data_IF_013364293789
#
_entry.id   IF_013364293789
#
_cell.length_a   1.000
_cell.length_b   1.000
_cell.length_c   1.000
_cell.angle_alpha   90.00
_cell.angle_beta   90.00
_cell.angle_gamma   90.00
#
_symmetry.space_group_name_H-M   'P 1'
#
loop_
_entity.id
_entity.type
_entity.pdbx_description
1 polymer ?
#
# COMPACT_ATOMS: atom_id res chain seq x y z
N UNK A 1 -2.71 -32.44 -13.22
CA UNK A 1 -2.75 -30.77 -13.37
C UNK A 1 -1.90 -30.75 -12.66
N UNK A 2 -0.84 -29.42 -13.50
CA UNK A 2 -0.26 -28.63 -13.29
C UNK A 2 -0.42 -27.48 -12.17
N UNK A 3 -0.33 -27.70 -10.88
CA UNK A 3 -0.79 -26.80 -9.82
C UNK A 3 -0.22 -25.24 -10.09
N UNK A 4 1.03 -25.08 -10.98
CA UNK A 4 1.60 -24.05 -11.25
C UNK A 4 0.79 -23.23 -12.29
N UNK A 5 0.25 -24.01 -13.25
CA UNK A 5 -0.72 -23.32 -14.62
C UNK A 5 -1.82 -23.91 -14.23
N UNK A 6 -2.70 -24.22 -13.23
CA UNK A 6 -3.47 -23.30 -11.80
C UNK A 6 -3.68 -22.29 -11.42
N UNK A 7 -2.92 -22.11 -10.76
CA UNK A 7 -2.38 -20.82 -10.37
C UNK A 7 -2.03 -19.14 -11.17
N UNK A 8 -1.68 -19.67 -12.37
CA UNK A 8 -1.49 -18.80 -13.64
C UNK A 8 -2.56 -18.48 -14.19
N UNK A 9 -3.45 -19.51 -14.41
CA UNK A 9 -4.97 -19.35 -14.65
C UNK A 9 -5.89 -18.29 -13.89
N UNK A 10 -5.56 -18.80 -13.04
CA UNK A 10 -6.56 -18.29 -11.89
C UNK A 10 -6.11 -16.42 -11.59
N UNK A 11 -4.98 -16.32 -11.94
CA UNK A 11 -4.30 -14.88 -11.97
C UNK A 11 -4.96 -14.05 -13.03
N UNK A 12 -4.81 -14.91 -14.39
CA UNK A 12 -5.18 -14.46 -15.40
C UNK A 12 -6.75 -14.02 -15.17
N UNK A 13 -7.63 -14.85 -14.63
CA UNK A 13 -8.86 -14.47 -14.32
C UNK A 13 -9.70 -13.11 -13.44
N UNK A 14 -8.35 -13.35 -12.49
CA UNK A 14 -8.48 -12.14 -11.29
C UNK A 14 -8.56 -11.03 -12.11
N UNK A 15 -6.90 -10.47 -13.20
CA UNK A 15 -6.58 -9.64 -14.17
C UNK A 15 -8.06 -9.28 -15.30
N UNK A 16 -8.65 -10.15 -15.81
CA UNK A 16 -9.73 -10.38 -16.62
C UNK A 16 -11.25 -9.63 -15.82
N UNK A 17 -10.82 -9.53 -14.70
CA UNK A 17 -12.30 -9.28 -13.76
C UNK A 17 -13.51 -10.57 -13.57
N UNK A 18 -13.01 -11.53 -14.38
CA UNK A 18 -13.75 -12.81 -14.25
C UNK A 18 -13.60 -13.39 -12.58
N UNK A 19 -13.05 -13.36 -11.79
CA UNK A 19 -12.94 -13.09 -10.42
C UNK A 19 -12.66 -12.19 -9.78
N UNK A 20 -13.07 -12.48 -8.30
CA UNK A 20 -12.68 -10.82 -7.47
C UNK A 20 -11.25 -10.09 -7.69
N UNK A 21 -11.34 -9.29 -7.82
CA UNK A 21 -9.47 -8.81 -7.95
C UNK A 21 -9.21 -8.46 -6.44
N UNK A 22 -9.61 -8.79 -5.27
CA UNK A 22 -9.45 -9.13 -3.80
C UNK A 22 -9.12 -10.35 -3.64
N UNK A 23 -9.04 -10.93 -4.48
CA UNK A 23 -8.49 -12.74 -4.38
C UNK A 23 -7.25 -13.17 -4.78
N UNK A 24 -6.17 -13.55 -3.75
CA UNK A 24 -4.94 -13.46 -3.75
C UNK A 24 -4.66 -15.10 -3.90
N UNK A 25 -3.74 -15.53 -4.82
CA UNK A 25 -3.43 -17.09 -4.80
C UNK A 25 -2.02 -17.34 -5.13
N UNK A 26 -1.33 -18.41 -4.04
CA UNK A 26 -0.03 -18.63 -3.80
C UNK A 26 -0.19 -20.20 -4.44
N UNK A 27 1.10 -20.52 -4.83
CA UNK A 27 1.66 -22.17 -4.66
C UNK A 27 2.52 -22.57 -3.91
N UNK A 28 2.51 -23.26 -3.07
CA UNK A 28 4.05 -23.16 -2.21
C UNK A 28 4.31 -24.55 -2.99
N UNK A 29 5.47 -24.70 -3.31
CA UNK A 29 5.87 -25.49 -3.91
C UNK A 29 6.65 -26.62 -2.69
N UNK A 30 7.47 -26.74 -1.57
CA UNK A 30 7.64 -27.47 -0.63
C UNK A 30 6.67 -28.15 0.31
N UNK A 31 5.63 -27.36 0.22
CA UNK A 31 4.30 -28.57 0.45
C UNK A 31 3.44 -28.88 -0.32
N UNK A 32 3.29 -28.64 -1.82
CA UNK A 32 2.75 -29.04 -3.15
C UNK A 32 1.07 -28.57 -2.88
N UNK A 33 1.28 -27.29 -2.15
CA UNK A 33 -0.46 -26.78 -1.82
C UNK A 33 -0.99 -25.39 -1.97
N UNK A 34 -1.63 -25.22 -2.59
CA UNK A 34 -2.71 -23.67 -3.48
C UNK A 34 -3.14 -23.04 -1.94
N UNK A 35 -2.74 -22.20 -1.66
CA UNK A 35 -3.69 -21.25 -0.98
C UNK A 35 -4.27 -19.93 -1.27
N UNK A 36 -5.29 -20.11 -1.17
CA UNK A 36 -6.48 -18.98 -1.84
C UNK A 36 -6.92 -18.17 -1.09
N UNK A 37 -6.80 -16.90 -1.06
CA UNK A 37 -7.20 -16.14 0.42
C UNK A 37 -8.39 -14.89 -0.41
N UNK A 38 -9.44 -14.68 0.26
CA UNK A 38 -10.55 -13.52 -0.28
C UNK A 38 -10.72 -13.35 0.96
N UNK A 39 -10.18 -13.31 2.07
CA UNK A 39 -10.56 -12.23 3.39
C UNK A 39 -10.26 -10.87 3.59
N UNK A 40 -11.20 -10.09 3.51
CA UNK A 40 -11.14 -8.64 4.13
C UNK A 40 -9.95 -8.99 5.35
N UNK A 41 -9.42 -7.68 5.30
CA UNK A 41 -8.46 -7.30 6.20
C UNK A 41 -6.89 -7.47 6.12
N UNK A 42 -6.62 -8.29 5.26
CA UNK A 42 -5.18 -8.73 4.63
C UNK A 42 -4.39 -7.36 4.07
N UNK A 43 -3.09 -7.17 4.19
CA UNK A 43 -2.66 -6.43 3.88
C UNK A 43 -1.98 -6.51 2.49
N UNK A 44 -2.08 -5.48 1.56
CA UNK A 44 -1.85 -5.76 0.09
C UNK A 44 -1.47 -4.64 -0.50
N UNK A 45 -0.82 -4.96 -1.55
CA UNK A 45 -0.33 -3.52 -1.97
C UNK A 45 -0.40 -3.68 -3.77
N UNK A 46 -0.49 -2.20 -4.02
CA UNK A 46 -0.48 -2.22 -5.39
C UNK A 46 0.46 -2.01 -6.23
N UNK A 47 0.61 -2.87 -7.13
CA UNK A 47 1.60 -2.97 -7.74
C UNK A 47 1.56 -2.76 -9.75
N UNK A 48 2.09 -2.23 -10.31
CA UNK A 48 2.14 -2.17 -11.63
C UNK A 48 2.50 -3.85 -12.57
N UNK A 49 1.62 -3.89 -12.78
CA UNK A 49 1.95 -5.75 -13.66
C UNK A 49 3.11 -5.21 -14.62
N UNK A 50 4.32 -6.06 -15.41
CA UNK A 50 4.95 -6.44 -15.89
C UNK A 50 4.82 -7.43 -16.77
N UNK A 51 5.57 -7.08 -18.39
CA UNK A 51 5.01 -8.07 -19.32
C UNK A 51 6.40 -8.63 -19.82
N UNK A 52 7.01 -9.22 -20.04
CA UNK A 52 8.41 -9.48 -21.04
C UNK A 52 9.34 -8.47 -20.50
N UNK A 53 9.90 -7.46 -19.77
CA UNK A 53 10.57 -6.78 -19.20
C UNK A 53 9.81 -5.21 -19.17
N UNK A 54 8.71 -5.17 -20.10
CA UNK A 54 7.56 -3.82 -20.01
C UNK A 54 6.61 -3.79 -19.15
N UNK A 55 6.27 -2.37 -18.67
CA UNK A 55 5.22 -2.27 -18.21
C UNK A 55 3.77 -2.14 -18.31
N UNK A 56 2.66 -2.93 -18.43
CA UNK A 56 1.74 -2.53 -19.06
C UNK A 56 1.17 -1.08 -19.26
N UNK A 57 1.28 -0.19 -18.02
CA UNK A 57 1.09 0.87 -17.71
C UNK A 57 1.81 1.99 -18.68
N UNK A 58 1.45 2.59 -19.51
CA UNK A 58 1.95 3.11 -20.34
C UNK A 58 1.91 5.06 -20.11
N UNK A 59 2.79 6.05 -20.27
CA UNK A 59 2.58 7.12 -20.36
C UNK A 59 1.33 7.91 -20.74
N UNK A 60 0.54 6.77 -21.57
CA UNK A 60 -0.44 7.83 -22.27
C UNK A 60 -2.05 7.03 -21.07
N UNK A 61 -1.76 6.16 -20.34
CA UNK A 61 -2.65 5.97 -19.58
C UNK A 61 -2.56 6.85 -18.21
N UNK A 62 -1.16 7.35 -17.51
CA UNK A 62 -0.81 8.67 -16.98
C UNK A 62 -1.38 9.32 -17.04
N UNK A 63 -1.47 9.61 -18.06
CA UNK A 63 -1.96 11.10 -18.46
C UNK A 63 -3.37 11.71 -19.18
N UNK A 64 -3.82 10.29 -19.05
CA UNK A 64 -5.88 10.40 -18.96
C UNK A 64 -5.79 10.18 -17.50
N UNK A 65 -4.91 9.19 -16.66
CA UNK A 65 -5.43 9.45 -15.34
C UNK A 65 -5.14 11.18 -14.19
N UNK A 66 -4.48 11.72 -14.95
CA UNK A 66 -4.04 13.20 -14.79
C UNK A 66 -4.93 14.12 -15.11
N UNK A 67 -5.69 13.65 -16.52
CA UNK A 67 -6.57 14.61 -17.02
C UNK A 67 -7.84 14.10 -16.56
N UNK A 68 -8.15 13.18 -15.53
CA UNK A 68 -9.62 12.88 -14.64
C UNK A 68 -10.22 11.86 -15.80
N UNK A 69 -9.74 11.70 -16.97
CA UNK A 69 -10.38 10.31 -17.73
C UNK A 69 -10.46 9.32 -17.80
N UNK A 70 -9.47 8.51 -16.43
CA UNK A 70 -9.13 7.60 -16.20
C UNK A 70 -9.56 7.84 -14.72
N UNK A 71 -10.23 6.67 -13.44
CA UNK A 71 -10.38 6.68 -12.35
C UNK A 71 -9.05 5.23 -12.12
N UNK A 72 -8.52 4.92 -10.66
CA UNK A 72 -7.41 4.09 -10.05
C UNK A 72 -8.29 2.72 -10.62
N UNK A 73 -9.65 2.91 -10.18
CA UNK A 73 -10.82 1.58 -10.22
C UNK A 73 -10.39 1.11 -11.80
N UNK A 74 -10.71 1.91 -12.89
CA UNK A 74 -10.40 1.39 -13.98
C UNK A 74 -9.13 0.85 -14.76
N UNK A 75 -8.26 1.10 -13.41
CA UNK A 75 -6.79 1.02 -14.01
C UNK A 75 -6.39 -0.64 -13.33
N UNK A 76 -7.46 -1.18 -12.29
CA UNK A 76 -7.00 -2.81 -11.84
C UNK A 76 -8.28 -3.20 -12.71
N UNK A 77 -9.63 -2.81 -13.24
CA UNK A 77 -10.49 -3.31 -13.69
C UNK A 77 -9.72 -3.68 -15.85
N UNK A 78 -8.84 -3.01 -15.94
CA UNK A 78 -8.09 -3.19 -17.41
C UNK A 78 -6.85 -4.13 -17.10
N UNK A 79 -6.37 -4.64 -16.14
CA UNK A 79 -5.26 -5.25 -15.37
C UNK A 79 -3.99 -5.00 -15.62
N UNK A 80 -3.97 -3.59 -15.78
CA UNK A 80 -2.72 -2.32 -15.42
C UNK A 80 -1.98 -2.68 -14.37
N UNK A 81 -2.40 -2.62 -12.98
CA UNK A 81 -2.84 -2.78 -11.32
C UNK A 81 -3.00 -4.00 -10.90
N UNK A 82 -2.73 -4.58 -10.00
CA UNK A 82 -2.92 -5.74 -8.82
C UNK A 82 -2.96 -5.21 -7.78
N UNK A 83 -3.60 -6.02 -7.26
CA UNK A 83 -3.25 -5.52 -5.81
C UNK A 83 -2.50 -7.28 -4.84
N UNK A 84 -1.60 -7.39 -4.47
CA UNK A 84 -0.92 -8.57 -3.93
C UNK A 84 -0.87 -8.41 -2.56
N UNK A 85 -1.07 -9.76 -1.84
CA UNK A 85 -0.75 -9.67 -0.22
C UNK A 85 0.85 -10.61 -0.18
N UNK A 86 1.34 -10.52 0.68
CA UNK A 86 2.98 -11.03 1.61
C UNK A 86 2.81 -12.40 1.01
N UNK A 87 1.91 -13.02 0.97
CA UNK A 87 1.96 -14.14 0.24
C UNK A 87 2.53 -14.69 -1.37
N UNK A 88 1.59 -13.62 -2.02
CA UNK A 88 1.91 -13.48 -3.46
C UNK A 88 2.89 -12.93 -3.54
N UNK A 89 3.53 -12.13 -3.16
CA UNK A 89 5.04 -11.04 -3.09
C UNK A 89 6.01 -12.06 -2.81
N UNK A 90 5.99 -13.28 -2.16
CA UNK A 90 7.42 -13.70 -2.21
C UNK A 90 7.29 -14.46 -3.32
N UNK A 91 6.53 -15.10 -4.26
CA UNK A 91 6.85 -15.71 -5.11
C UNK A 91 6.56 -14.61 -6.96
N UNK A 92 6.60 -13.52 -6.47
CA UNK A 92 6.83 -12.36 -7.19
C UNK A 92 8.31 -11.61 -7.36
N UNK A 93 8.65 -11.42 -8.42
CA UNK A 93 9.90 -10.49 -8.62
C UNK A 93 9.59 -8.68 -9.31
N UNK A 94 9.74 -7.94 -8.16
CA UNK A 94 8.97 -6.63 -7.96
C UNK A 94 10.32 -6.09 -8.55
N UNK A 95 10.60 -5.28 -9.26
CA UNK A 95 11.63 -4.43 -9.81
C UNK A 95 11.07 -3.00 -8.81
N UNK A 96 12.21 -1.82 -7.80
CA UNK A 96 11.92 -0.91 -7.44
C UNK A 96 11.56 0.24 -8.17
N UNK A 97 12.89 0.32 -9.48
CA UNK A 97 12.54 1.37 -10.45
C UNK A 97 12.38 1.12 -11.78
N UNK A 98 11.87 1.70 -12.94
CA UNK A 98 11.66 1.51 -13.90
C UNK A 98 13.36 1.63 -14.95
N UNK A 99 13.75 1.54 -13.91
CA UNK A 99 15.41 1.76 -14.66
C UNK A 99 16.15 0.25 -14.92
N UNK A 100 15.43 -0.12 -12.78
CA UNK A 100 15.86 -2.05 -12.38
C UNK A 100 15.21 -3.25 -13.48
N UNK A 101 14.32 -2.70 -14.47
CA UNK A 101 13.65 -3.65 -14.90
C UNK A 101 14.21 -4.61 -15.68
N UNK A 102 14.22 -5.67 -15.47
CA UNK A 102 14.68 -6.75 -16.57
C UNK A 102 13.77 -7.80 -17.27
N UNK A 103 13.73 -8.97 -17.70
CA UNK A 103 12.55 -9.62 -18.49
C UNK A 103 12.22 -10.45 -17.48
N UNK A 104 13.21 -11.05 -16.50
CA UNK A 104 12.68 -11.49 -15.11
C UNK A 104 11.21 -10.92 -14.74
N UNK A 105 11.27 -9.69 -14.19
CA UNK A 105 10.36 -9.38 -13.01
C UNK A 105 8.72 -9.27 -13.35
N UNK A 106 8.02 -9.32 -12.98
CA UNK A 106 6.80 -9.56 -12.57
C UNK A 106 5.57 -8.78 -12.36
N UNK A 107 6.37 -7.77 -11.56
CA UNK A 107 5.72 -6.19 -10.91
C UNK A 107 6.63 -5.17 -11.03
N UNK A 108 6.19 -3.76 -11.16
CA UNK A 108 7.13 -2.58 -10.64
C UNK A 108 6.52 -1.88 -9.79
N UNK A 109 7.12 -1.31 -8.44
CA UNK A 109 6.77 0.05 -7.94
C UNK A 109 5.85 0.76 -8.35
N UNK A 110 5.04 1.17 -7.81
CA UNK A 110 4.53 2.77 -8.26
C UNK A 110 5.91 3.49 -7.73
N UNK A 111 5.90 3.65 -6.52
CA UNK A 111 6.80 4.30 -5.63
C UNK A 111 7.49 3.66 -4.67
N UNK A 112 8.65 3.43 -4.75
CA UNK A 112 9.53 2.40 -3.64
C UNK A 112 9.20 3.19 -2.21
N UNK A 113 8.42 4.74 -1.57
CA UNK A 113 7.70 4.64 -0.42
C UNK A 113 6.52 4.12 -0.09
N UNK A 114 5.73 3.37 -1.26
CA UNK A 114 5.00 2.68 -0.86
C UNK A 114 5.20 1.52 0.05
N UNK A 115 5.87 1.19 0.06
CA UNK A 115 6.53 0.18 1.16
C UNK A 115 6.51 0.09 2.13
N UNK A 116 6.58 1.61 2.46
CA UNK A 116 6.16 2.21 3.99
C UNK A 116 4.74 1.68 4.32
N UNK A 117 4.01 1.45 5.22
CA UNK A 117 2.52 1.75 5.86
C UNK A 117 2.89 3.33 5.83
N UNK A 118 1.53 3.51 6.26
CA UNK A 118 1.01 5.31 6.92
C UNK A 118 1.99 5.70 7.51
N UNK A 119 1.72 4.99 8.87
CA UNK A 119 2.53 5.40 10.09
C UNK A 119 4.36 5.48 9.93
N UNK A 120 4.41 4.45 9.31
CA UNK A 120 6.01 4.67 9.00
C UNK A 120 6.43 5.66 7.44
N UNK A 121 5.46 5.78 6.83
CA UNK A 121 5.39 6.80 5.99
C UNK A 121 5.44 8.52 6.01
N UNK A 122 4.96 8.79 7.39
CA UNK A 122 5.14 9.85 7.31
C UNK A 122 6.07 10.45 8.33
N UNK A 123 7.24 9.45 8.16
CA UNK A 123 8.44 10.22 9.20
C UNK A 123 9.55 10.14 8.16
N UNK A 124 9.96 11.70 8.69
CA UNK A 124 10.74 12.60 7.50
C UNK A 124 11.84 12.05 7.46
N UNK A 125 12.70 11.55 6.28
CA UNK A 125 13.60 11.40 5.88
C UNK A 125 14.17 9.77 6.71
N UNK A 126 12.95 8.57 6.54
CA UNK A 126 13.44 7.51 7.37
C UNK A 126 14.33 6.89 6.42
N UNK A 127 15.15 6.96 5.62
CA UNK A 127 16.29 6.47 5.12
C UNK A 127 17.72 7.18 5.97
N UNK A 128 17.63 7.60 6.39
CA UNK A 128 19.10 8.61 6.99
C UNK A 128 18.87 8.29 8.78
N UNK A 129 17.91 7.08 8.97
CA UNK A 129 17.53 6.79 10.39
C UNK A 129 17.85 5.01 10.33
N UNK A 130 18.33 4.44 11.30
CA UNK A 130 18.69 3.25 11.86
C UNK A 130 17.00 2.25 11.63
N UNK A 131 16.64 1.21 11.10
CA UNK A 131 15.64 0.52 11.06
C UNK A 131 14.36 0.58 11.94
N UNK A 132 15.55 -0.51 13.61
CA UNK A 132 14.79 0.34 14.57
C UNK A 132 14.51 1.33 15.15
N UNK A 133 15.10 2.50 14.93
CA UNK A 133 14.45 3.90 15.25
C UNK A 133 12.96 4.05 14.58
N UNK A 134 12.79 3.33 12.98
CA UNK A 134 11.74 3.84 12.47
C UNK A 134 10.79 3.02 13.04
N UNK A 135 10.93 2.26 13.42
CA UNK A 135 10.07 1.04 13.58
C UNK A 135 9.55 1.98 15.03
N UNK A 136 10.54 2.36 16.05
CA UNK A 136 9.96 2.75 17.19
C UNK A 136 9.03 4.24 17.02
N UNK A 137 9.53 4.53 15.95
CA UNK A 137 8.40 6.21 15.66
C UNK A 137 7.48 5.62 14.94
N UNK A 138 7.20 4.76 14.15
CA UNK A 138 5.92 4.08 13.54
C UNK A 138 5.32 3.75 14.55
N UNK A 139 5.57 3.41 15.88
CA UNK A 139 4.85 3.12 17.17
C UNK A 139 4.47 4.31 17.88
N UNK A 140 5.24 5.29 18.18
CA UNK A 140 5.10 6.55 18.90
C UNK A 140 4.17 7.62 17.60
N UNK A 141 4.29 7.21 16.75
CA UNK A 141 3.07 7.82 16.08
C UNK A 141 1.41 7.50 16.65
N UNK A 142 1.30 6.64 16.89
CA UNK A 142 -0.11 5.98 17.28
C UNK A 142 -0.09 6.53 18.76
N UNK A 143 0.59 6.65 19.36
CA UNK A 143 0.40 7.03 20.72
C UNK A 143 0.54 9.00 20.70
N UNK A 144 0.66 9.62 19.58
CA UNK A 144 0.79 11.16 19.45
C UNK A 144 -0.79 11.34 20.09
N UNK A 145 -1.55 11.69 20.56
CA UNK A 145 -3.04 12.17 20.64
C UNK A 145 -3.10 13.68 21.70
N UNK A 146 -3.38 14.33 20.54
CA UNK A 146 -4.23 15.67 20.92
C UNK A 146 -5.19 15.78 21.45
N UNK A 147 -6.27 14.85 20.86
CA UNK A 147 -7.66 14.81 21.60
C UNK A 147 -7.44 13.08 21.81
N UNK A 148 -7.98 12.64 22.82
CA UNK A 148 -7.95 11.24 23.65
C UNK A 148 -9.39 10.51 22.61
N UNK A 149 -10.42 11.41 22.79
CA UNK A 149 -11.75 10.83 22.24
C UNK A 149 -12.21 12.07 21.27
N UNK A 150 -12.74 11.60 20.51
CA UNK A 150 -14.02 12.74 19.39
C UNK A 150 -15.11 13.45 20.40
N UNK A 151 -16.10 12.27 21.16
CA UNK A 151 -16.54 12.46 22.06
C UNK A 151 -16.48 12.46 23.76
N UNK A 152 -15.70 14.01 24.14
CA UNK A 152 -14.94 14.16 24.97
C UNK A 152 -15.81 14.90 26.21
N UNK A 153 -16.70 15.71 25.43
CA UNK A 153 -17.63 16.93 25.52
C UNK A 153 -18.80 16.37 26.19
N UNK A 154 -19.04 14.48 25.66
CA UNK A 154 -20.33 14.39 26.44
C UNK A 154 -19.75 13.30 27.48
N UNK A 155 -18.61 12.94 27.97
CA UNK A 155 -17.90 12.05 28.73
C UNK A 155 -17.93 12.33 30.11
N UNK A 156 -18.57 11.21 31.29
CA UNK A 156 -18.37 11.87 32.42
C UNK A 156 -16.68 11.21 32.84
N UNK A 157 -15.81 11.65 32.39
CA UNK A 157 -14.28 11.51 33.15
C UNK A 157 -13.99 12.72 33.76
N UNK A 158 -13.04 12.23 35.09
CA UNK A 158 -12.70 12.73 36.04
C UNK A 158 -12.24 14.13 35.79
N UNK A 159 -10.94 13.47 34.72
CA UNK A 159 -9.79 14.56 34.80
C UNK A 159 -9.65 13.88 33.09
N UNK A 160 -9.40 14.86 32.10
CA UNK A 160 -8.88 15.26 30.86
C UNK A 160 -7.51 15.96 30.75
N UNK A 161 -6.90 15.62 29.39
CA UNK A 161 -5.68 16.57 28.92
C UNK A 161 -6.17 16.36 27.36
N UNK A 162 -6.26 17.70 26.74
CA UNK A 162 -6.36 18.20 25.66
C UNK A 162 -5.16 18.74 25.32
N UNK A 163 -4.74 18.54 23.83
CA UNK A 163 -3.81 20.31 23.31
C UNK A 163 -4.83 20.84 23.27
N UNK A 164 -3.97 22.24 23.15
CA UNK A 164 -4.83 23.28 23.22
C UNK A 164 -4.41 23.89 21.58
N UNK A 165 -3.00 23.80 21.32
CA UNK A 165 -2.55 24.43 20.48
C UNK A 165 -1.82 23.15 19.25
N UNK A 166 -2.57 22.45 18.92
CA UNK A 166 -1.80 21.77 17.87
C UNK A 166 -1.47 22.14 16.69
N UNK A 167 0.31 21.97 16.50
CA UNK A 167 1.06 22.49 15.25
C UNK A 167 0.99 21.45 14.20
N UNK A 168 1.05 21.87 13.05
CA UNK A 168 1.65 20.99 11.79
C UNK A 168 3.43 20.68 11.81
N UNK A 169 4.03 19.74 11.44
CA UNK A 169 4.95 19.91 11.66
C UNK A 169 5.53 20.49 10.72
N UNK A 170 7.30 21.09 11.05
CA UNK A 170 8.18 21.86 9.71
C UNK A 170 8.34 20.80 8.83
N UNK A 171 8.42 20.06 9.18
CA UNK A 171 9.21 18.89 7.77
C UNK A 171 7.75 17.72 8.21
N UNK A 172 7.78 18.11 6.85
CA UNK A 172 6.39 16.87 6.27
C UNK A 172 6.38 15.96 5.09
N UNK A 173 6.27 14.94 5.19
CA UNK A 173 6.22 13.93 3.68
C UNK A 173 5.33 14.05 3.02
N UNK A 174 4.87 13.55 1.99
CA UNK A 174 3.63 13.51 0.81
C UNK A 174 2.83 12.86 1.62
N UNK A 175 2.91 12.19 2.40
CA UNK A 175 1.78 11.44 3.05
C UNK A 175 0.75 12.17 4.02
N UNK A 176 1.43 13.18 4.63
CA UNK A 176 1.00 13.96 5.59
C UNK A 176 0.23 14.69 4.55
N UNK A 177 0.51 15.20 3.62
CA UNK A 177 -0.31 16.29 2.90
C UNK A 177 -1.87 15.67 2.40
N UNK A 178 -1.62 14.36 1.85
CA UNK A 178 -2.74 13.38 1.37
C UNK A 178 -3.47 12.98 2.22
N UNK A 179 -3.31 13.08 3.53
CA UNK A 179 -3.96 12.74 4.97
C UNK A 179 -5.24 13.70 5.15
N UNK A 180 -4.90 14.92 4.44
CA UNK A 180 -5.84 16.38 4.83
C UNK A 180 -5.39 16.40 6.95
N UNK A 181 -4.36 16.53 7.08
CA UNK A 181 -3.59 16.34 8.52
C UNK A 181 -4.11 17.89 9.35
N UNK A 182 -4.07 19.11 8.38
CA UNK A 182 -4.91 20.03 8.86
C UNK A 182 -6.47 20.04 8.97
N UNK A 183 -7.25 18.78 8.71
CA UNK A 183 -8.59 18.68 9.13
C UNK A 183 -8.94 18.13 10.46
N UNK A 184 -7.94 17.40 11.13
CA UNK A 184 -7.61 16.43 11.48
C UNK A 184 -7.74 16.89 12.97
N UNK A 185 -7.99 15.86 14.63
CA UNK A 185 -7.50 16.77 15.81
C UNK A 185 -6.28 15.91 15.72
N UNK A 186 -5.34 16.59 15.71
CA UNK A 186 -3.70 16.16 15.45
C UNK A 186 -2.81 16.32 16.83
N UNK A 187 -2.49 15.30 17.09
CA UNK A 187 -1.25 15.07 18.55
C UNK A 187 -0.17 15.78 17.80
N UNK A 188 0.87 15.62 18.98
CA UNK A 188 2.39 16.01 19.16
C UNK A 188 3.04 14.88 20.02
N UNK A 189 4.37 14.14 19.29
CA UNK A 189 5.27 13.93 20.32
C UNK A 189 6.32 13.90 19.64
#
# INVERSE_FOLDING_TARGET
DNPQEFTEEMREKRRKGIVSHEMNITYYEDNNEIYIFNDPGRARRPLIIVKEGQPLLTEDHLNKVANGKLKWDDLIEKGLIEYLDAEEEENSYIAMRLNDLSVDHTHLEIDPATMLGICAGIIPFSDHNSSPRNTMEAGMTKQALGLYVSNYALRTDTRAHLLHHPQTPIVKTRIIDSTNYDLRPSGQN
#
